data_IF_728740351915
#
_entry.id   IF_728740351915
#
_cell.length_a   1.000
_cell.length_b   1.000
_cell.length_c   1.000
_cell.angle_alpha   90.00
_cell.angle_beta   90.00
_cell.angle_gamma   90.00
#
_symmetry.space_group_name_H-M   'P 1'
#
loop_
_entity.id
_entity.type
_entity.pdbx_description
1 polymer ?
#
# COMPACT_ATOMS: atom_id res chain seq x y z
N UNK A 1 1.62 7.55 -14.55
CA UNK A 1 2.17 6.35 -13.63
C UNK A 1 1.89 4.52 -14.19
N UNK A 2 2.76 4.32 -14.52
CA UNK A 2 3.31 3.00 -14.52
C UNK A 2 2.74 2.11 -13.48
N UNK A 3 2.23 1.07 -13.56
CA UNK A 3 2.27 0.01 -12.48
C UNK A 3 2.95 -1.24 -12.83
N UNK A 4 3.80 -1.47 -12.40
CA UNK A 4 3.97 -3.76 -12.62
C UNK A 4 3.51 -4.49 -11.60
N UNK A 5 2.11 -5.27 -12.25
CA UNK A 5 1.31 -6.11 -11.80
C UNK A 5 1.73 -7.42 -11.65
N UNK A 6 2.11 -8.06 -10.41
CA UNK A 6 2.88 -9.44 -10.10
C UNK A 6 1.97 -10.68 -9.92
N UNK A 7 2.10 -12.16 -10.94
CA UNK A 7 0.92 -13.15 -10.67
C UNK A 7 0.84 -13.65 -10.08
N UNK A 8 1.40 -13.17 -8.90
CA UNK A 8 1.48 -13.86 -7.08
C UNK A 8 -0.14 -13.79 -6.22
N UNK A 9 -0.10 -12.65 -7.27
CA UNK A 9 -1.97 -11.83 -5.99
C UNK A 9 -2.72 -11.31 -7.50
N UNK A 10 -4.01 -11.92 -6.64
CA UNK A 10 -5.48 -11.49 -7.41
C UNK A 10 -4.74 -10.13 -8.13
N UNK A 11 -5.52 -10.15 -9.78
CA UNK A 11 -5.70 -9.24 -10.32
C UNK A 11 -5.71 -7.87 -9.43
N UNK A 12 -7.35 -7.62 -9.29
CA UNK A 12 -8.39 -6.60 -8.39
C UNK A 12 -7.55 -6.42 -7.11
N UNK A 13 -6.85 -6.91 -6.63
CA UNK A 13 -5.98 -7.02 -5.06
C UNK A 13 -5.15 -5.59 -5.78
N UNK A 14 -4.37 -5.93 -6.48
CA UNK A 14 -3.21 -5.00 -7.44
C UNK A 14 -4.08 -3.94 -7.94
N UNK A 15 -4.77 -3.63 -8.48
CA UNK A 15 -5.80 -2.45 -8.88
C UNK A 15 -5.97 -1.48 -7.58
N UNK A 16 -6.50 -2.12 -6.15
CA UNK A 16 -6.71 -1.75 -5.41
C UNK A 16 -5.52 -0.73 -4.59
N UNK A 17 -4.49 -1.44 -4.33
CA UNK A 17 -2.77 -1.46 -4.13
C UNK A 17 -2.14 -0.17 -4.80
N UNK A 18 -2.76 -0.41 -5.88
CA UNK A 18 -1.95 1.18 -7.23
C UNK A 18 -2.86 2.32 -6.68
N UNK A 19 -4.05 2.15 -6.51
CA UNK A 19 -4.77 3.14 -6.34
C UNK A 19 -4.86 4.08 -4.80
N UNK A 20 -4.38 2.94 -3.58
CA UNK A 20 -3.86 3.00 -2.26
C UNK A 20 -2.59 3.86 -2.75
N UNK A 21 -1.61 3.11 -3.53
CA UNK A 21 -0.36 3.63 -3.08
C UNK A 21 -0.17 5.64 -3.60
N UNK A 22 -0.99 5.92 -4.86
CA UNK A 22 -1.13 6.65 -5.08
C UNK A 22 -1.65 8.07 -4.18
N UNK A 23 -2.49 7.39 -3.43
CA UNK A 23 -3.44 7.97 -2.37
C UNK A 23 -2.58 8.30 -1.04
N UNK A 24 -1.05 7.80 -0.79
CA UNK A 24 -0.10 8.07 0.05
C UNK A 24 0.60 8.68 -0.11
N UNK A 25 1.14 8.95 -1.19
CA UNK A 25 2.29 9.08 -1.72
C UNK A 25 1.58 10.97 -2.51
N UNK A 26 -0.14 11.16 -1.92
CA UNK A 26 -0.13 12.34 -2.62
C UNK A 26 -0.46 12.62 -4.17
N UNK A 27 -0.15 11.78 -4.91
CA UNK A 27 -0.45 11.90 -6.07
C UNK A 27 -1.55 12.06 -6.30
N UNK A 28 -2.70 11.23 -5.76
CA UNK A 28 -4.59 11.43 -5.85
C UNK A 28 -4.67 11.87 -4.41
N UNK A 29 -4.99 13.08 -3.91
CA UNK A 29 -5.65 13.69 -2.94
C UNK A 29 -7.00 13.66 -2.29
N UNK A 30 -7.22 13.57 -1.12
CA UNK A 30 -8.33 13.68 -0.58
C UNK A 30 -9.28 14.52 -0.91
N UNK A 31 -10.70 13.99 -1.37
CA UNK A 31 -11.51 14.71 -1.95
C UNK A 31 -11.40 15.09 -3.70
N UNK A 32 -10.49 14.24 -4.00
CA UNK A 32 -10.42 13.94 -5.57
C UNK A 32 -10.73 13.18 -6.43
N UNK A 33 -10.98 13.22 -7.47
CA UNK A 33 -11.55 12.16 -8.56
C UNK A 33 -10.69 11.39 -9.01
N UNK A 34 -10.70 10.23 -8.49
CA UNK A 34 -9.96 8.88 -8.90
C UNK A 34 -9.93 8.66 -10.85
N UNK A 35 -9.01 7.73 -11.19
CA UNK A 35 -9.59 7.47 -12.75
C UNK A 35 -10.84 6.74 -12.88
N UNK A 36 -11.46 6.78 -13.90
CA UNK A 36 -13.01 6.21 -13.91
C UNK A 36 -12.23 4.34 -14.28
N UNK A 37 -13.01 3.45 -13.71
CA UNK A 37 -12.31 2.11 -14.67
C UNK A 37 -12.27 1.84 -15.82
N UNK A 38 -13.00 2.59 -16.56
CA UNK A 38 -13.00 2.51 -18.05
C UNK A 38 -11.21 2.81 -18.24
N UNK A 39 -10.99 4.22 -17.59
CA UNK A 39 -9.75 4.97 -18.40
C UNK A 39 -8.50 4.26 -17.47
N UNK A 40 -8.46 3.84 -16.44
CA UNK A 40 -7.75 2.63 -15.72
C UNK A 40 -8.03 1.12 -16.14
N UNK A 41 -8.53 0.97 -16.70
CA UNK A 41 -8.45 -0.47 -17.45
C UNK A 41 -7.94 -0.27 -18.68
N UNK A 42 -8.10 0.90 -19.60
CA UNK A 42 -7.90 0.71 -20.78
C UNK A 42 -5.77 1.41 -20.72
N UNK A 43 -5.55 2.32 -19.78
CA UNK A 43 -4.58 2.32 -20.12
C UNK A 43 -3.30 1.43 -19.36
N UNK A 44 -3.86 0.38 -18.30
CA UNK A 44 -3.69 -0.44 -17.60
C UNK A 44 -3.80 -1.83 -18.09
N UNK A 45 -4.47 -2.23 -19.80
CA UNK A 45 -4.44 -3.12 -20.26
C UNK A 45 -5.10 -4.29 -19.50
N UNK A 46 -5.83 -3.96 -18.70
CA UNK A 46 -7.03 -4.62 -17.45
C UNK A 46 -8.50 -4.72 -17.80
N UNK A 47 -8.97 -5.85 -17.96
CA UNK A 47 -10.63 -6.29 -17.73
C UNK A 47 -10.95 -5.59 -16.78
N UNK A 48 -12.06 -4.48 -17.22
CA UNK A 48 -12.94 -3.78 -16.47
C UNK A 48 -13.56 -3.73 -15.50
N UNK A 49 -14.01 -5.15 -15.33
CA UNK A 49 -14.46 -5.66 -14.52
C UNK A 49 -13.43 -6.17 -13.26
N UNK A 50 -12.46 -6.43 -13.31
CA UNK A 50 -11.29 -6.27 -12.21
C UNK A 50 -10.98 -5.32 -11.86
N UNK A 51 -10.98 -4.32 -12.78
CA UNK A 51 -10.55 -2.73 -11.99
C UNK A 51 -11.87 -1.84 -10.85
N UNK A 52 -13.23 -2.85 -12.09
CA UNK A 52 -14.13 -2.63 -10.89
C UNK A 52 -14.58 -2.89 -9.67
N UNK A 53 -14.34 -4.30 -9.49
CA UNK A 53 -13.59 -5.16 -8.07
C UNK A 53 -12.83 -5.06 -7.38
N UNK A 54 -11.78 -3.79 -7.65
CA UNK A 54 -10.29 -3.58 -6.75
C UNK A 54 -10.89 -2.33 -6.57
N UNK A 55 -11.47 -1.00 -7.41
CA UNK A 55 -12.41 0.28 -6.97
C UNK A 55 -13.09 0.09 -5.78
N UNK A 56 -13.57 -1.20 -6.17
CA UNK A 56 -15.41 -1.50 -5.14
C UNK A 56 -14.76 -1.66 -3.81
N UNK A 57 -13.42 -2.40 -3.59
CA UNK A 57 -12.69 -3.07 -2.39
C UNK A 57 -12.00 -1.82 -2.04
N UNK A 58 -11.61 -0.70 -2.17
CA UNK A 58 -11.68 0.29 -1.52
C UNK A 58 -13.01 1.26 -1.18
N UNK A 59 -14.01 1.15 -2.11
CA UNK A 59 -14.91 1.57 -1.24
C UNK A 59 -15.48 0.99 -0.09
N UNK A 60 -15.59 -0.63 0.08
CA UNK A 60 -15.77 -1.65 1.20
C UNK A 60 -14.91 -0.93 2.35
N UNK A 61 -14.03 -0.38 2.21
CA UNK A 61 -12.98 0.30 3.13
C UNK A 61 -12.99 1.42 3.35
N UNK A 62 -13.73 2.25 2.86
CA UNK A 62 -13.99 3.91 2.88
C UNK A 62 -13.23 4.51 2.54
N UNK A 63 -11.85 4.21 2.20
CA UNK A 63 -11.05 4.75 1.05
C UNK A 63 -11.80 5.77 0.27
N UNK A 64 -12.74 4.89 -1.09
CA UNK A 64 -13.31 5.67 -1.77
C UNK A 64 -14.35 5.56 -2.15
N UNK A 65 -15.28 6.90 -2.24
CA UNK A 65 -16.57 6.99 -2.12
C UNK A 65 -17.15 7.31 -3.69
N UNK A 66 -18.76 6.95 -3.94
CA UNK A 66 -19.19 7.84 -5.40
C UNK A 66 -19.80 8.83 -5.21
N UNK A 67 -19.94 9.62 -5.87
CA UNK A 67 -20.34 11.32 -6.36
C UNK A 67 -21.55 9.96 -7.08
N UNK A 68 -22.82 10.38 -7.09
CA UNK A 68 -23.56 10.01 -7.97
C UNK A 68 -24.18 10.54 -9.40
N UNK A 69 -23.64 10.21 -10.54
CA UNK A 69 -23.60 10.99 -12.03
C UNK A 69 -21.97 11.26 -12.18
N UNK A 70 -21.30 11.68 -11.32
CA UNK A 70 -19.77 11.68 -11.16
C UNK A 70 -18.52 11.66 -11.40
N UNK A 71 -18.37 10.39 -10.54
CA UNK A 71 -17.50 9.47 -10.51
C UNK A 71 -17.48 8.60 -8.80
N UNK A 72 -15.97 8.41 -8.74
CA UNK A 72 -15.31 8.11 -7.52
C UNK A 72 -14.39 8.87 -6.99
N UNK A 73 -14.23 9.60 -5.63
CA UNK A 73 -13.15 9.99 -5.18
C UNK A 73 -12.56 9.63 -3.81
N UNK A 74 -11.36 10.39 -3.38
CA UNK A 74 -10.65 9.71 -2.17
C UNK A 74 -11.29 10.34 -1.08
N UNK A 75 -12.42 9.76 -0.09
CA UNK A 75 -12.53 10.01 1.24
C UNK A 75 -11.52 10.90 2.04
N UNK A 76 -12.09 11.53 3.01
CA UNK A 76 -11.33 12.64 3.89
C UNK A 76 -11.07 11.48 5.12
N UNK A 77 -9.60 11.73 5.04
CA UNK A 77 -8.29 10.68 6.09
C UNK A 77 -8.10 9.34 5.48
N UNK A 78 -8.96 9.16 4.07
CA UNK A 78 -8.39 8.01 3.34
C UNK A 78 -6.94 7.71 3.42
N UNK A 79 -5.90 9.05 3.38
CA UNK A 79 -4.49 8.91 3.71
C UNK A 79 -3.90 8.14 4.89
N UNK A 80 -4.40 8.47 5.39
CA UNK A 80 -3.95 8.23 7.21
C UNK A 80 -4.46 6.47 7.45
N UNK A 81 -5.48 6.50 7.11
CA UNK A 81 -6.08 5.29 7.34
C UNK A 81 -5.44 4.49 6.66
N UNK A 82 -4.80 4.15 5.45
CA UNK A 82 -3.82 3.47 4.48
C UNK A 82 -2.24 3.48 5.26
N UNK A 83 -1.95 4.42 5.79
CA UNK A 83 -1.02 4.23 6.65
C UNK A 83 -0.78 3.47 7.75
N UNK A 84 -1.78 3.95 8.26
CA UNK A 84 -2.18 2.84 9.42
C UNK A 84 -2.20 1.42 9.02
N UNK A 85 -3.37 1.32 8.49
CA UNK A 85 -3.43 -0.17 7.76
C UNK A 85 -1.58 -0.68 7.50
N UNK A 86 -1.22 -0.37 6.57
CA UNK A 86 0.23 -0.74 6.57
C UNK A 86 1.22 -1.01 8.04
N UNK A 87 0.80 0.00 8.33
CA UNK A 87 2.06 0.16 9.74
C UNK A 87 1.37 -1.35 10.56
N UNK A 88 -0.04 -1.45 10.60
CA UNK A 88 -0.24 -3.11 11.12
C UNK A 88 0.23 -4.07 10.68
N UNK A 89 0.11 -4.39 9.07
CA UNK A 89 0.84 -5.17 8.33
C UNK A 89 2.50 -5.67 8.56
N UNK A 90 3.00 -4.16 8.91
CA UNK A 90 4.39 -4.30 8.91
C UNK A 90 4.63 -5.06 10.13
N UNK A 91 4.12 -4.53 11.30
CA UNK A 91 4.29 -5.21 12.62
C UNK A 91 3.64 -6.48 12.37
N UNK A 92 2.67 -6.99 12.06
CA UNK A 92 2.41 -8.63 12.02
C UNK A 92 3.38 -8.89 11.20
N UNK A 93 3.99 -8.91 9.87
CA UNK A 93 4.72 -9.57 8.62
C UNK A 93 6.11 -9.51 9.21
N UNK A 94 6.87 -8.35 9.98
CA UNK A 94 8.29 -8.03 9.88
C UNK A 94 8.54 -8.26 11.42
N UNK A 95 7.44 -7.19 12.10
CA UNK A 95 8.23 -7.13 13.47
C UNK A 95 7.88 -8.59 14.59
N UNK A 96 6.78 -8.94 14.20
CA UNK A 96 6.57 -9.80 15.34
C UNK A 96 7.58 -11.35 14.40
N UNK A 97 7.68 -11.28 13.59
CA UNK A 97 8.72 -12.75 12.50
C UNK A 97 10.29 -12.52 13.07
N UNK A 98 10.59 -10.97 13.30
CA UNK A 98 12.07 -10.78 13.72
C UNK A 98 12.00 -10.87 15.23
N UNK A 99 10.73 -10.59 16.55
CA UNK A 99 10.46 -10.90 17.64
C UNK A 99 10.64 -12.48 17.97
N UNK A 100 10.25 -13.38 17.18
CA UNK A 100 9.74 -14.88 17.18
C UNK A 100 11.50 -15.03 17.08
N UNK A 101 12.18 -14.67 16.05
CA UNK A 101 13.50 -15.05 15.89
C UNK A 101 14.53 -14.71 16.96
N UNK A 102 14.21 -14.02 17.24
CA UNK A 102 15.19 -12.85 18.24
C UNK A 102 14.92 -13.56 19.76
N UNK A 103 14.08 -13.93 20.06
CA UNK A 103 13.71 -14.99 21.41
C UNK A 103 14.12 -16.53 21.14
N UNK A 104 14.21 -17.08 20.22
CA UNK A 104 14.51 -18.49 19.91
C UNK A 104 16.25 -18.36 19.72
N UNK A 105 16.89 -17.48 19.45
CA UNK A 105 18.27 -16.77 19.42
C UNK A 105 18.75 -16.18 20.90
N UNK A 106 17.77 -16.22 22.04
CA UNK A 106 18.11 -15.91 23.42
C UNK A 106 18.62 -14.27 23.21
N UNK A 107 18.01 -13.50 22.04
CA UNK A 107 18.56 -12.05 22.16
C UNK A 107 18.00 -11.35 23.51
N UNK A 108 18.90 -10.21 23.83
CA UNK A 108 18.04 -8.91 24.70
C UNK A 108 17.72 -7.76 23.82
N UNK A 109 16.96 -7.46 24.46
CA UNK A 109 16.32 -6.32 23.61
C UNK A 109 17.44 -5.17 23.19
N UNK A 110 18.22 -5.14 24.16
CA UNK A 110 19.51 -4.16 24.16
C UNK A 110 20.51 -4.91 22.62
N UNK A 111 19.89 -5.91 21.98
CA UNK A 111 20.99 -6.61 21.32
C UNK A 111 20.46 -6.68 19.74
N UNK A 112 18.83 -6.63 19.98
CA UNK A 112 18.26 -6.62 18.67
C UNK A 112 17.84 -5.05 18.34
N UNK A 113 17.69 -4.10 19.42
CA UNK A 113 18.74 -2.67 18.92
C UNK A 113 19.83 -2.22 18.48
N UNK A 114 20.81 -3.24 19.23
CA UNK A 114 22.11 -2.75 18.64
C UNK A 114 22.17 -3.50 16.62
N UNK A 115 21.55 -4.96 16.41
CA UNK A 115 21.52 -5.17 15.44
C UNK A 115 20.87 -4.63 14.32
N UNK A 116 19.75 -3.55 14.91
CA UNK A 116 18.53 -2.48 13.82
C UNK A 116 19.72 -1.47 13.19
N UNK A 117 20.55 -0.51 14.45
CA UNK A 117 21.44 0.55 14.14
C UNK A 117 22.33 -0.25 13.08
N UNK A 118 23.06 -1.37 13.59
CA UNK A 118 23.93 -2.09 12.39
C UNK A 118 23.47 -2.31 11.21
N UNK A 119 22.16 -2.44 10.99
CA UNK A 119 21.12 -2.61 9.69
C UNK A 119 21.59 -0.96 9.32
N UNK A 120 21.33 -0.31 9.70
CA UNK A 120 20.65 1.02 9.30
C UNK A 120 22.00 1.81 8.59
N UNK A 121 23.02 1.15 9.51
CA UNK A 121 24.35 2.28 8.78
C UNK A 121 25.00 1.61 7.34
N UNK A 122 24.75 0.37 7.08
CA UNK A 122 24.91 -0.21 6.01
C UNK A 122 24.46 0.22 4.96
N UNK A 123 23.03 0.48 5.19
CA UNK A 123 22.51 1.89 3.96
C UNK A 123 22.83 3.20 3.34
N UNK A 124 23.43 3.82 4.39
CA UNK A 124 24.33 5.12 3.97
C UNK A 124 25.95 5.24 3.14
N UNK A 125 25.67 3.99 3.16
CA UNK A 125 27.02 3.84 2.26
C UNK A 125 26.72 3.67 0.59
N UNK A 126 25.73 3.43 0.12
CA UNK A 126 25.21 3.36 -1.40
C UNK A 126 24.72 4.24 -2.38
N UNK A 127 24.43 5.12 -1.30
CA UNK A 127 23.90 7.03 -2.05
C UNK A 127 25.16 7.38 -2.57
N UNK A 128 26.03 7.44 -3.25
CA UNK A 128 27.40 7.88 -3.67
C UNK A 128 27.65 6.78 -5.04
N UNK A 129 26.97 7.01 -5.87
CA UNK A 129 27.35 6.47 -7.44
C UNK A 129 26.81 6.92 -8.35
#
# INVERSE_FOLDING_TARGET
MNYTFDDSRPLFQQVADAIANDIIHNVIKEGEQVPSTNQFAKHHQINPATVAKGFHLLVGQGILFKKRGVGMFVAKGARDQLLEQRRETFYSDFIVPLLNEAKTLHLSEEMILDLIKRGGANDDSDDHM
#
